data_IF_562889661182
#
_entry.id   IF_562889661182
#
_cell.length_a   1.000
_cell.length_b   1.000
_cell.length_c   1.000
_cell.angle_alpha   90.00
_cell.angle_beta   90.00
_cell.angle_gamma   90.00
#
_symmetry.space_group_name_H-M   'P 1'
#
loop_
_entity.id
_entity.type
_entity.pdbx_description
1 polymer ?
#
# COMPACT_ATOMS: atom_id res chain seq x y z
N UNK A 1 2.73 34.88 18.87
CA UNK A 1 3.80 34.62 17.70
C UNK A 1 4.00 33.90 18.10
N UNK A 2 4.14 32.25 17.64
CA UNK A 2 4.66 31.27 17.73
C UNK A 2 5.69 30.87 16.59
N UNK A 3 7.26 30.86 16.34
CA UNK A 3 7.42 30.44 15.56
C UNK A 3 8.09 29.34 15.36
N UNK A 4 7.89 28.17 14.84
CA UNK A 4 8.30 26.91 14.09
C UNK A 4 8.97 26.69 13.17
N UNK A 5 10.29 25.92 13.16
CA UNK A 5 11.07 25.69 12.57
C UNK A 5 10.64 24.35 11.84
N UNK A 6 10.84 24.43 10.66
CA UNK A 6 10.44 22.91 10.24
C UNK A 6 11.49 22.49 8.94
N UNK A 7 12.24 21.70 9.86
CA UNK A 7 13.92 20.61 8.96
C UNK A 7 13.36 20.59 7.81
N UNK A 8 14.34 20.38 6.99
CA UNK A 8 14.48 19.49 5.74
C UNK A 8 13.72 18.45 5.89
N UNK A 9 13.31 18.11 5.07
CA UNK A 9 12.52 16.61 4.66
C UNK A 9 11.32 16.38 5.35
N UNK A 10 11.05 17.69 6.13
CA UNK A 10 9.62 17.53 7.01
C UNK A 10 8.56 17.97 5.94
N UNK A 11 7.20 18.09 6.14
CA UNK A 11 6.16 18.41 5.89
C UNK A 11 5.01 18.79 7.21
N UNK A 12 4.69 20.13 7.27
CA UNK A 12 3.37 20.64 7.88
C UNK A 12 2.32 20.99 7.44
N UNK A 13 0.95 21.13 8.19
CA UNK A 13 -0.40 21.72 7.89
C UNK A 13 -0.12 22.87 8.56
N UNK A 14 -0.27 23.78 8.20
CA UNK A 14 -1.45 25.10 9.42
C UNK A 14 -2.47 24.97 8.74
N UNK A 15 -3.42 24.92 9.24
CA UNK A 15 -4.85 25.33 9.72
C UNK A 15 -5.62 26.52 10.22
N UNK A 16 -6.15 27.24 9.17
CA UNK A 16 -6.38 29.11 9.24
C UNK A 16 -7.86 28.80 10.25
N UNK A 17 -8.44 29.79 11.15
CA UNK A 17 -9.82 29.40 11.97
C UNK A 17 -11.00 29.58 10.67
N UNK A 18 -10.92 29.63 9.53
CA UNK A 18 -11.47 29.37 8.61
C UNK A 18 -11.77 28.08 7.87
N UNK A 19 -10.61 27.12 7.98
CA UNK A 19 -10.00 25.87 8.00
C UNK A 19 -9.47 25.86 7.05
N UNK A 20 -9.32 26.59 6.60
CA UNK A 20 -8.65 26.16 5.31
C UNK A 20 -7.02 25.72 5.95
N UNK A 21 -6.34 24.96 4.96
CA UNK A 21 -5.26 23.87 5.31
C UNK A 21 -4.32 24.71 4.26
N UNK A 22 -3.15 24.96 4.90
CA UNK A 22 -1.55 24.96 3.86
C UNK A 22 -0.95 24.57 4.49
N UNK A 23 -0.30 23.69 3.29
CA UNK A 23 1.16 22.92 3.37
C UNK A 23 2.18 23.67 3.21
N UNK A 24 3.56 23.30 4.13
CA UNK A 24 4.51 24.27 4.50
C UNK A 24 5.52 23.04 4.42
N UNK A 25 6.32 23.15 3.56
CA UNK A 25 7.59 22.20 3.02
C UNK A 25 8.78 23.07 3.92
N UNK A 26 9.49 22.45 4.64
CA UNK A 26 11.01 22.42 5.27
C UNK A 26 12.23 22.35 3.67
N UNK A 27 13.16 23.39 3.85
CA UNK A 27 13.22 24.22 5.15
C UNK A 27 13.01 25.46 5.28
N UNK A 28 12.05 25.73 6.18
CA UNK A 28 11.21 27.01 6.28
C UNK A 28 10.93 27.62 7.91
N UNK A 29 10.93 28.60 8.07
CA UNK A 29 10.23 28.98 9.31
C UNK A 29 8.46 29.73 9.03
N UNK A 30 7.95 28.87 9.93
CA UNK A 30 6.26 28.65 10.14
C UNK A 30 6.30 30.11 10.85
N UNK A 31 5.62 30.98 10.65
CA UNK A 31 5.18 32.14 11.90
C UNK A 31 3.68 31.93 12.03
N UNK A 32 3.19 31.16 13.12
CA UNK A 32 1.72 30.79 13.51
C UNK A 32 1.25 31.75 14.39
N UNK A 33 -0.14 31.77 14.92
CA UNK A 33 -0.68 32.22 15.68
C UNK A 33 -1.84 31.79 16.47
N UNK A 34 -1.19 30.99 17.79
CA UNK A 34 -1.72 29.61 18.04
C UNK A 34 -3.32 29.92 18.59
N UNK A 35 -3.24 31.25 18.78
CA UNK A 35 -4.67 31.24 19.03
C UNK A 35 -6.00 31.17 18.12
N UNK A 36 -5.33 31.59 16.62
CA UNK A 36 -6.15 31.35 15.13
C UNK A 36 -5.60 30.15 14.80
N UNK A 37 -4.62 29.72 14.41
CA UNK A 37 -4.03 28.91 14.00
C UNK A 37 -3.48 27.68 14.81
N UNK A 38 -3.37 26.40 13.88
CA UNK A 38 -3.39 24.89 14.43
C UNK A 38 -2.09 24.35 13.69
N UNK A 39 -0.88 24.04 14.11
CA UNK A 39 0.34 23.54 13.13
C UNK A 39 0.40 22.30 13.99
N UNK A 40 0.14 21.14 12.22
CA UNK A 40 0.30 20.32 12.66
C UNK A 40 1.42 19.31 11.79
N UNK A 41 2.41 18.51 11.97
CA UNK A 41 3.73 18.19 11.41
C UNK A 41 2.96 16.59 10.70
N UNK A 42 3.37 16.52 9.61
CA UNK A 42 2.75 15.44 8.71
C UNK A 42 3.96 14.39 9.05
N UNK A 43 3.29 13.23 9.25
CA UNK A 43 3.94 12.03 9.03
C UNK A 43 4.46 11.45 7.99
N UNK A 44 5.88 11.23 7.53
CA UNK A 44 6.46 10.69 6.37
C UNK A 44 6.32 9.12 6.63
N UNK A 45 5.78 8.19 5.59
CA UNK A 45 6.13 6.83 5.40
C UNK A 45 6.98 6.59 4.14
N UNK A 46 8.32 5.63 4.21
CA UNK A 46 8.72 5.32 3.16
C UNK A 46 8.90 3.88 2.95
N UNK A 47 9.49 3.76 1.11
CA UNK A 47 9.21 2.38 0.98
C UNK A 47 10.51 2.12 0.04
N UNK A 48 11.24 1.11 0.86
CA UNK A 48 12.48 0.70 0.45
C UNK A 48 12.68 0.31 -0.81
N UNK A 49 13.51 0.03 -2.02
CA UNK A 49 13.28 -0.93 -3.23
C UNK A 49 13.03 -1.86 -3.01
N UNK A 50 12.94 -2.72 -2.13
CA UNK A 50 12.45 -4.51 -1.77
C UNK A 50 11.09 -4.32 -1.00
N UNK A 51 10.61 -2.67 -1.25
CA UNK A 51 9.03 -2.63 -0.01
C UNK A 51 7.94 -1.86 -1.17
N UNK A 52 6.77 -1.67 -0.90
CA UNK A 52 5.99 -0.43 -1.21
C UNK A 52 5.03 -0.06 -0.02
N UNK A 53 4.13 0.66 -0.35
CA UNK A 53 3.02 1.51 0.40
C UNK A 53 1.99 1.21 -0.26
N UNK A 54 1.30 0.88 0.76
CA UNK A 54 -0.22 0.30 0.43
C UNK A 54 -1.32 1.58 1.05
N UNK A 55 -1.30 2.53 0.01
CA UNK A 55 -2.51 3.93 0.26
C UNK A 55 -3.75 3.46 0.21
N UNK A 56 -4.47 3.76 1.56
CA UNK A 56 -6.28 3.68 1.10
C UNK A 56 -6.48 5.46 1.33
N UNK A 57 -7.03 5.44 0.74
CA UNK A 57 -7.53 7.29 0.29
C UNK A 57 -9.19 7.09 0.64
N UNK A 58 -9.15 8.12 1.26
CA UNK A 58 -10.28 8.73 1.46
C UNK A 58 -11.89 8.69 0.73
N UNK A 59 -11.95 8.50 -0.76
CA UNK A 59 -12.44 8.00 -1.99
C UNK A 59 -12.80 6.17 -1.72
N UNK A 60 -12.34 5.69 -0.53
CA UNK A 60 -12.33 4.29 -1.00
C UNK A 60 -11.35 3.72 -2.28
N UNK A 61 -10.12 4.01 -2.56
CA UNK A 61 -9.48 3.85 -3.88
C UNK A 61 -8.33 3.47 -3.00
N UNK A 62 -7.78 2.01 -3.70
CA UNK A 62 -6.45 2.17 -2.79
C UNK A 62 -5.36 2.20 -3.87
N UNK A 63 -4.07 2.16 -4.03
CA UNK A 63 -3.23 2.59 -4.47
C UNK A 63 -2.09 1.94 -4.10
N UNK A 64 -1.04 1.22 -4.84
CA UNK A 64 0.24 0.84 -4.74
C UNK A 64 0.78 1.28 -5.23
N UNK A 65 2.21 2.26 -4.37
CA UNK A 65 3.52 2.69 -4.60
C UNK A 65 4.76 1.92 -4.39
N UNK A 66 5.15 1.26 -5.39
CA UNK A 66 6.72 0.75 -5.12
C UNK A 66 7.49 1.56 -4.83
N UNK A 67 8.30 1.10 -3.95
CA UNK A 67 9.85 1.49 -3.84
C UNK A 67 10.80 2.16 -4.73
N UNK A 68 11.71 2.77 -4.87
CA UNK A 68 12.23 3.85 -3.57
C UNK A 68 10.83 5.09 -3.55
N UNK A 69 10.01 4.98 -2.43
CA UNK A 69 9.16 6.76 -2.67
C UNK A 69 8.84 6.81 -0.64
N UNK A 70 8.35 8.18 -1.13
CA UNK A 70 8.23 8.79 0.48
C UNK A 70 7.34 9.55 0.16
N UNK A 71 5.74 9.48 1.48
CA UNK A 71 4.58 10.03 1.05
C UNK A 71 4.90 10.45 2.31
N UNK A 72 3.67 11.84 2.52
CA UNK A 72 3.42 12.22 3.72
C UNK A 72 1.97 11.68 4.22
N UNK A 73 1.38 11.05 5.26
CA UNK A 73 0.71 10.89 5.99
C UNK A 73 -0.91 12.10 5.87
N UNK A 74 -1.46 12.89 4.50
CA UNK A 74 -2.34 13.63 4.83
C UNK A 74 -3.67 13.10 5.13
N UNK A 75 -4.67 13.21 6.03
CA UNK A 75 -5.20 12.77 6.88
C UNK A 75 -6.39 13.60 6.08
N UNK A 76 -6.49 14.16 5.60
CA UNK A 76 -7.33 14.63 4.52
C UNK A 76 -7.98 13.77 3.43
N UNK A 77 -6.69 13.47 2.81
CA UNK A 77 -7.39 12.19 1.73
C UNK A 77 -6.72 10.83 2.17
N UNK A 78 -5.83 10.41 2.92
CA UNK A 78 -5.55 9.26 3.12
C UNK A 78 -6.17 8.59 4.09
N UNK A 79 -6.61 7.71 4.58
CA UNK A 79 -7.26 7.11 6.00
C UNK A 79 -6.25 6.02 6.10
N UNK A 80 -5.23 5.36 5.87
CA UNK A 80 -3.87 4.49 5.98
C UNK A 80 -3.11 4.60 5.03
N UNK A 81 -1.96 4.70 5.54
CA UNK A 81 -0.53 3.91 4.67
C UNK A 81 0.16 3.26 5.37
N UNK A 82 0.58 2.19 4.82
CA UNK A 82 1.04 1.17 4.93
C UNK A 82 2.27 0.50 4.43
N UNK A 83 3.83 0.04 5.07
CA UNK A 83 4.60 -0.30 4.40
C UNK A 83 4.72 -1.72 4.39
N UNK A 84 4.87 -2.69 3.53
CA UNK A 84 4.69 -3.59 2.82
C UNK A 84 5.82 -4.20 2.23
N UNK A 85 6.71 -5.36 2.21
CA UNK A 85 7.34 -6.05 1.68
C UNK A 85 7.17 -6.66 -0.14
N UNK A 86 7.97 -6.78 -0.85
CA UNK A 86 7.79 -6.81 -2.19
C UNK A 86 8.25 -8.32 -2.16
N UNK A 87 6.75 -8.99 -3.15
CA UNK A 87 7.28 -10.60 -2.91
C UNK A 87 8.53 -11.02 -4.02
N UNK A 88 9.44 -11.88 -3.12
CA UNK A 88 10.77 -11.99 -3.78
C UNK A 88 10.23 -13.31 -4.99
N UNK A 89 10.62 -13.14 -6.37
CA UNK A 89 10.75 -14.40 -6.98
C UNK A 89 12.21 -14.68 -7.60
N UNK A 90 12.40 -16.02 -7.70
CA UNK A 90 13.46 -16.26 -7.68
C UNK A 90 13.54 -16.83 -9.05
N UNK A 91 14.89 -17.56 -9.64
CA UNK A 91 14.33 -17.68 -11.18
C UNK A 91 13.48 -19.23 -11.34
N UNK A 92 13.27 -20.45 -10.83
CA UNK A 92 12.84 -21.13 -10.39
C UNK A 92 11.31 -20.99 -9.70
N UNK A 93 10.87 -19.78 -9.31
CA UNK A 93 9.85 -19.83 -8.53
C UNK A 93 8.49 -18.70 -9.58
N UNK A 94 7.39 -19.21 -9.53
CA UNK A 94 6.25 -18.61 -10.08
C UNK A 94 5.52 -18.47 -9.43
N UNK A 95 4.58 -17.13 -9.42
CA UNK A 95 3.56 -16.54 -8.61
C UNK A 95 2.23 -16.15 -9.55
N UNK A 96 0.98 -17.19 -9.04
CA UNK A 96 -0.04 -17.28 -10.10
C UNK A 96 -0.86 -16.20 -9.06
N UNK A 97 -1.90 -15.76 -9.97
CA UNK A 97 -2.42 -14.46 -9.95
C UNK A 97 -3.80 -14.74 -10.36
N UNK A 98 -5.13 -14.45 -9.77
CA UNK A 98 -6.34 -14.21 -10.33
C UNK A 98 -5.99 -12.57 -10.53
N UNK A 99 -7.24 -11.86 -11.44
CA UNK A 99 -7.48 -10.20 -11.69
C UNK A 99 -8.86 -10.81 -11.81
N UNK A 100 -10.11 -9.91 -11.53
CA UNK A 100 -11.26 -9.58 -11.79
C UNK A 100 -11.11 -8.83 -12.89
N UNK A 101 -11.79 -8.91 -14.39
CA UNK A 101 -11.95 -8.21 -15.25
C UNK A 101 -14.00 -7.82 -14.97
N UNK A 102 -13.72 -6.40 -15.07
CA UNK A 102 -14.92 -5.91 -15.50
C UNK A 102 -15.10 -5.64 -16.98
N UNK A 103 -16.46 -6.21 -16.90
CA UNK A 103 -16.45 -6.17 -19.20
C UNK A 103 -18.02 -4.97 -18.44
N UNK A 104 -18.32 -4.27 -19.33
CA UNK A 104 -18.94 -3.16 -19.15
C UNK A 104 -20.57 -3.54 -19.79
N UNK A 105 -20.67 -4.55 -19.89
CA UNK A 105 -22.30 -5.42 -19.95
C UNK A 105 -22.46 -6.27 -19.29
N UNK A 106 -22.18 -7.12 -18.85
CA UNK A 106 -22.25 -8.28 -18.05
C UNK A 106 -21.28 -8.91 -17.10
N UNK A 107 -21.54 -8.68 -15.75
CA UNK A 107 -20.62 -9.29 -14.81
C UNK A 107 -20.19 -10.57 -14.36
N UNK A 108 -19.54 -11.39 -15.85
CA UNK A 108 -19.41 -12.24 -15.60
C UNK A 108 -18.09 -12.62 -14.66
N UNK A 109 -18.54 -13.48 -13.90
CA UNK A 109 -17.40 -13.49 -12.48
C UNK A 109 -16.40 -14.29 -13.17
N UNK A 110 -16.22 -14.23 -14.31
CA UNK A 110 -14.70 -14.93 -14.98
C UNK A 110 -13.58 -14.26 -14.24
N UNK A 111 -12.68 -14.95 -13.42
CA UNK A 111 -11.18 -14.40 -12.99
C UNK A 111 -10.33 -14.72 -14.17
N UNK A 112 -9.44 -13.75 -14.19
CA UNK A 112 -8.50 -14.37 -15.58
C UNK A 112 -6.92 -14.59 -14.56
N UNK A 113 -6.41 -15.72 -14.62
CA UNK A 113 -5.51 -16.22 -14.14
C UNK A 113 -4.26 -15.65 -14.79
N UNK A 114 -3.11 -15.35 -14.17
CA UNK A 114 -1.68 -14.94 -14.58
C UNK A 114 -1.02 -15.40 -13.72
N UNK A 115 -0.13 -15.54 -14.66
CA UNK A 115 1.20 -16.67 -13.85
C UNK A 115 2.26 -15.24 -14.58
N UNK A 116 3.31 -14.84 -13.20
CA UNK A 116 4.74 -14.41 -13.03
C UNK A 116 5.64 -15.14 -12.53
N UNK A 117 6.59 -15.09 -13.71
CA UNK A 117 7.99 -15.81 -13.73
C UNK A 117 8.73 -15.07 -12.67
N UNK A 118 9.82 -15.68 -12.30
CA UNK A 118 10.91 -14.97 -11.83
C UNK A 118 12.18 -15.14 -12.41
N UNK A 119 13.57 -14.34 -12.14
CA UNK A 119 13.30 -13.52 -11.19
C UNK A 119 12.83 -12.14 -11.11
N UNK A 120 11.76 -11.97 -10.49
CA UNK A 120 11.54 -10.64 -10.35
C UNK A 120 11.00 -10.05 -8.63
N UNK A 121 10.14 -8.81 -8.34
CA UNK A 121 10.25 -8.38 -7.02
C UNK A 121 8.65 -8.02 -7.46
N UNK A 122 7.68 -8.19 -7.25
CA UNK A 122 6.19 -8.45 -7.34
C UNK A 122 5.28 -7.10 -6.01
N UNK A 123 4.60 -6.60 -6.66
CA UNK A 123 3.66 -5.50 -5.77
C UNK A 123 2.26 -5.76 -5.64
N UNK A 124 1.36 -6.94 -4.77
CA UNK A 124 -0.12 -6.93 -5.58
C UNK A 124 -0.64 -5.61 -5.80
N UNK A 125 -1.45 -5.65 -6.74
CA UNK A 125 -2.22 -5.20 -6.88
C UNK A 125 -3.68 -4.77 -6.69
N UNK A 126 -4.57 -4.03 -5.79
CA UNK A 126 -5.53 -4.13 -5.07
C UNK A 126 -6.86 -5.41 -5.88
N UNK A 127 -7.07 -4.99 -7.22
CA UNK A 127 -7.51 -6.19 -7.77
C UNK A 127 -7.29 -7.31 -8.09
N UNK A 128 -5.78 -7.79 -8.01
CA UNK A 128 -5.34 -9.23 -7.61
C UNK A 128 -5.33 -9.87 -6.39
N UNK A 129 -5.46 -11.53 -6.32
CA UNK A 129 -5.44 -12.14 -6.00
C UNK A 129 -4.29 -13.12 -6.15
N UNK A 130 -3.71 -13.61 -4.67
CA UNK A 130 -2.48 -14.50 -5.22
C UNK A 130 -3.04 -15.95 -4.37
N UNK A 131 -2.53 -16.94 -5.50
CA UNK A 131 -2.70 -18.19 -5.43
C UNK A 131 -2.23 -18.84 -4.32
N UNK A 132 -2.97 -19.54 -3.15
CA UNK A 132 -1.67 -20.40 -2.41
C UNK A 132 -2.21 -21.83 -3.18
N UNK A 133 -1.46 -22.75 -3.04
CA UNK A 133 -0.91 -23.48 -3.05
C UNK A 133 -1.25 -24.58 -2.19
N UNK A 134 -2.69 -25.29 -1.98
CA UNK A 134 -2.33 -26.29 -0.99
C UNK A 134 -2.21 -27.95 -1.43
N UNK A 135 -1.00 -28.44 -0.91
CA UNK A 135 -0.52 -29.56 -1.33
C UNK A 135 -1.22 -30.97 -0.39
N UNK A 136 -1.62 -32.24 -0.93
CA UNK A 136 -2.51 -32.87 -0.24
C UNK A 136 -1.47 -34.20 -0.16
N UNK A 137 -1.58 -35.16 0.17
CA UNK A 137 -0.82 -36.71 0.23
C UNK A 137 -1.76 -37.46 0.02
N UNK A 138 -2.09 -38.72 -0.44
CA UNK A 138 -2.94 -40.23 -0.65
C UNK A 138 -2.46 -41.07 0.77
N UNK A 139 -3.19 -41.24 1.25
CA UNK A 139 -2.79 -42.00 2.56
C UNK A 139 -2.36 -43.71 1.62
N UNK A 140 -1.82 -44.09 2.03
CA UNK A 140 -1.03 -45.25 1.62
C UNK A 140 -2.00 -46.79 2.40
N UNK A 141 -2.52 -46.34 2.74
CA UNK A 141 -3.51 -47.31 3.45
C UNK A 141 -5.28 -47.29 3.65
N UNK A 142 -5.52 -45.73 3.14
CA UNK A 142 -7.03 -45.78 2.28
C UNK A 142 -6.82 -44.39 1.51
N UNK A 143 -7.03 -45.22 0.16
CA UNK A 143 -6.71 -44.22 -1.02
C UNK A 143 -8.06 -43.07 -1.18
N UNK A 144 -9.10 -43.15 -0.76
CA UNK A 144 -9.95 -41.79 -0.27
C UNK A 144 -9.74 -40.84 0.80
N UNK A 145 -8.62 -41.33 1.85
CA UNK A 145 -8.14 -40.51 2.90
C UNK A 145 -7.16 -39.07 2.58
N UNK A 146 -7.24 -38.00 2.47
CA UNK A 146 -6.42 -37.39 2.03
C UNK A 146 -5.52 -36.78 2.90
N UNK A 147 -4.60 -36.64 3.08
CA UNK A 147 -3.85 -35.80 4.50
C UNK A 147 -3.42 -34.60 3.78
N UNK A 148 -3.91 -33.77 4.62
CA UNK A 148 -3.98 -32.27 4.24
C UNK A 148 -1.86 -31.62 5.21
N UNK A 149 -1.17 -31.33 3.99
CA UNK A 149 0.24 -30.79 4.10
C UNK A 149 1.26 -31.45 3.91
N UNK A 150 0.78 -32.93 3.51
CA UNK A 150 2.12 -33.53 2.93
C UNK A 150 2.68 -33.26 2.12
N UNK A 151 3.96 -33.29 2.79
CA UNK A 151 4.90 -32.41 1.70
C UNK A 151 6.03 -33.63 1.13
#
# INVERSE_FOLDING_TARGET
>A
VLLRKIKRGRRAIVWNINGDAIYIDGPSLAVVWPCINRIQPLLMHQANDMQYLEVKYVDGTTDIKPGPVALYDDSLKIVSILTKDLITLDTNELLVLYTQQEKEEKIDLSSVRHIIKGPTLYAPKPNEWIHEFTWHGEDGTHKTHIIPGAK
#
